data_IF_690568228796
#
_entry.id   IF_690568228796
#
_cell.length_a   1.000
_cell.length_b   1.000
_cell.length_c   1.000
_cell.angle_alpha   90.00
_cell.angle_beta   90.00
_cell.angle_gamma   90.00
#
_symmetry.space_group_name_H-M   'P 1'
#
loop_
_entity.id
_entity.type
_entity.pdbx_description
1 polymer ?
#
# COMPACT_ATOMS: atom_id res chain seq x y z
N UNK A 1 -16.53 -10.11 1.92
CA UNK A 1 -14.61 -10.95 2.15
C UNK A 1 -13.64 -9.79 2.55
N UNK A 2 -13.48 -10.32 3.87
CA UNK A 2 -12.52 -9.63 4.82
C UNK A 2 -10.95 -9.44 3.70
N UNK A 3 -10.80 -8.40 2.86
CA UNK A 3 -9.40 -8.97 1.99
C UNK A 3 -8.22 -8.21 3.04
N UNK A 4 -8.32 -7.83 4.16
CA UNK A 4 -7.04 -7.58 5.37
C UNK A 4 -6.73 -8.87 6.43
N UNK A 5 -7.77 -9.91 6.55
CA UNK A 5 -8.02 -11.38 6.78
C UNK A 5 -7.05 -12.47 6.28
N UNK A 6 -7.79 -12.13 4.66
CA UNK A 6 -6.80 -13.14 3.23
C UNK A 6 -5.50 -12.47 3.36
N UNK A 7 -4.82 -11.41 3.66
CA UNK A 7 -3.63 -10.69 3.84
C UNK A 7 -2.59 -11.19 4.87
N UNK A 8 -3.39 -11.89 5.79
CA UNK A 8 -2.83 -12.27 6.97
C UNK A 8 -1.49 -12.87 6.72
N UNK A 9 -0.37 -13.12 7.19
CA UNK A 9 0.76 -13.70 7.50
C UNK A 9 0.03 -15.48 8.00
N UNK A 10 -0.09 -16.53 6.67
CA UNK A 10 -0.21 -17.95 7.97
C UNK A 10 0.83 -17.77 8.57
N UNK A 11 1.27 -18.27 9.87
CA UNK A 11 2.17 -19.02 10.54
C UNK A 11 1.77 -20.36 10.75
N UNK A 12 2.44 -20.92 9.57
CA UNK A 12 2.78 -22.11 9.75
C UNK A 12 4.39 -22.09 9.35
N UNK A 13 4.74 -23.21 9.91
CA UNK A 13 5.94 -23.95 10.38
C UNK A 13 6.63 -24.01 8.96
N UNK A 14 6.50 -23.02 8.17
CA UNK A 14 7.11 -23.30 6.64
C UNK A 14 7.91 -22.01 6.77
N UNK A 15 8.93 -21.92 6.44
CA UNK A 15 9.69 -20.85 6.05
C UNK A 15 9.39 -20.84 5.02
N UNK A 16 9.15 -19.66 4.60
CA UNK A 16 8.54 -19.22 2.94
C UNK A 16 9.64 -18.49 2.52
N UNK A 17 10.18 -18.60 1.87
CA UNK A 17 11.26 -18.25 1.33
C UNK A 17 10.27 -17.10 0.05
N UNK A 18 9.13 -16.21 0.35
CA UNK A 18 8.44 -15.95 -0.45
C UNK A 18 7.50 -14.40 -0.32
N UNK A 19 8.02 -14.33 0.77
CA UNK A 19 7.69 -13.28 1.44
C UNK A 19 8.45 -12.09 0.50
N UNK A 20 7.03 -10.86 -0.91
CA UNK A 20 7.95 -10.01 -0.86
C UNK A 20 7.99 -8.92 -0.27
N UNK A 21 8.71 -7.57 -0.79
CA UNK A 21 8.54 -6.86 -0.16
C UNK A 21 8.60 -5.90 -0.96
N UNK A 22 8.21 -4.53 -0.29
CA UNK A 22 7.95 -3.15 -0.36
C UNK A 22 9.31 -2.54 -1.27
N UNK A 23 9.38 -1.93 -2.81
CA UNK A 23 9.91 -1.17 -2.98
C UNK A 23 9.62 0.00 -3.45
N UNK A 24 10.60 0.46 -2.56
CA UNK A 24 10.46 2.59 -2.09
C UNK A 24 11.17 3.51 -3.45
N UNK A 25 10.22 3.93 -4.07
CA UNK A 25 11.17 5.29 -4.39
C UNK A 25 10.40 6.42 -3.42
N UNK A 26 11.30 7.56 -4.27
CA UNK A 26 11.00 8.68 -3.19
C UNK A 26 11.36 9.80 -5.06
N UNK A 27 10.24 10.91 -4.60
CA UNK A 27 10.60 11.90 -5.88
C UNK A 27 10.40 13.31 -5.09
N UNK A 28 11.58 14.22 -4.99
CA UNK A 28 11.50 15.51 -4.20
C UNK A 28 12.15 15.04 -2.84
N UNK A 29 12.02 16.26 -2.17
CA UNK A 29 12.97 16.39 -0.60
C UNK A 29 11.97 15.61 0.14
N UNK A 30 11.50 14.56 0.71
CA UNK A 30 10.84 13.91 1.68
C UNK A 30 11.11 14.31 2.93
N UNK A 31 9.95 15.01 3.70
CA UNK A 31 10.70 15.32 5.15
C UNK A 31 11.11 14.11 5.91
N UNK A 32 11.79 13.81 6.65
CA UNK A 32 12.57 12.80 7.39
C UNK A 32 11.30 12.07 8.42
N UNK A 33 10.81 12.95 9.07
CA UNK A 33 10.12 12.14 10.32
C UNK A 33 8.97 11.95 9.29
N UNK A 34 7.80 11.95 8.47
CA UNK A 34 7.13 11.50 7.37
C UNK A 34 7.76 10.36 6.94
N UNK A 35 8.60 10.40 6.14
CA UNK A 35 9.42 9.00 6.18
C UNK A 35 9.35 7.80 6.96
N UNK A 36 10.14 8.37 8.26
CA UNK A 36 10.08 7.53 9.31
C UNK A 36 9.01 6.61 9.78
N UNK A 37 7.96 7.68 9.59
CA UNK A 37 6.68 7.31 9.81
C UNK A 37 6.04 6.32 8.81
N UNK A 38 6.57 6.26 7.65
CA UNK A 38 5.69 5.09 6.80
C UNK A 38 6.74 4.32 6.18
N UNK A 39 8.08 4.55 7.29
CA UNK A 39 8.64 2.86 7.10
C UNK A 39 8.34 2.20 7.94
N UNK A 40 7.98 2.95 8.93
CA UNK A 40 7.99 2.34 10.18
C UNK A 40 6.83 1.52 9.87
N UNK A 41 5.68 1.98 9.20
CA UNK A 41 3.89 1.04 8.61
C UNK A 41 4.45 -0.15 7.81
N UNK A 42 5.64 0.74 7.11
CA UNK A 42 5.50 -0.72 5.73
C UNK A 42 6.65 -2.21 6.60
N UNK A 43 7.03 -1.66 7.71
CA UNK A 43 7.29 -2.91 8.52
C UNK A 43 6.28 -3.40 9.12
N UNK A 44 5.82 -2.97 9.73
CA UNK A 44 4.56 -3.76 10.39
C UNK A 44 3.68 -4.35 9.28
N UNK A 45 3.70 -3.83 8.31
CA UNK A 45 2.67 -5.06 7.12
C UNK A 45 3.41 -5.61 6.38
N UNK A 46 4.69 -5.85 6.17
CA UNK A 46 5.74 -6.69 6.07
C UNK A 46 5.85 -8.01 7.03
N UNK A 47 5.67 -7.52 8.15
CA UNK A 47 5.66 -8.39 9.41
C UNK A 47 4.45 -8.94 9.63
N UNK A 48 3.26 -8.52 9.44
CA UNK A 48 1.66 -8.89 9.67
C UNK A 48 1.05 -9.12 8.65
N UNK A 49 1.35 -9.01 7.97
CA UNK A 49 0.79 -8.91 6.08
C UNK A 49 1.13 -9.64 4.98
N UNK A 50 0.54 -10.38 4.30
CA UNK A 50 1.72 -10.85 3.45
C UNK A 50 1.57 -10.06 2.00
N UNK A 51 3.00 -9.57 1.41
CA UNK A 51 2.63 -9.13 0.16
C UNK A 51 2.89 -10.64 -0.66
N UNK A 52 1.75 -10.48 -1.88
CA UNK A 52 1.66 -11.69 -2.79
C UNK A 52 2.08 -11.37 -4.54
N UNK A 53 2.87 -10.23 -4.62
CA UNK A 53 3.86 -9.78 -5.62
C UNK A 53 4.64 -8.83 -4.66
N UNK A 54 6.09 -8.61 -5.49
CA UNK A 54 6.27 -7.07 -5.36
C UNK A 54 5.40 -6.11 -5.61
N UNK A 55 5.51 -4.92 -4.46
CA UNK A 55 4.76 -3.61 -4.62
C UNK A 55 5.63 -2.53 -4.80
N UNK A 56 5.52 -1.62 -5.50
CA UNK A 56 6.45 -0.38 -5.37
C UNK A 56 6.06 0.72 -5.27
N UNK A 57 6.60 1.46 -4.52
CA UNK A 57 5.39 2.30 -3.52
C UNK A 57 6.37 4.02 -4.11
N UNK A 58 5.63 5.15 -4.12
CA UNK A 58 6.21 5.84 -4.82
C UNK A 58 5.84 7.13 -4.14
N UNK A 59 6.81 7.98 -3.47
CA UNK A 59 6.41 8.66 -2.52
C UNK A 59 6.67 9.91 -3.27
N UNK A 60 5.64 11.28 -3.43
CA UNK A 60 5.83 12.45 -4.16
C UNK A 60 5.77 14.02 -3.03
N UNK A 61 6.83 14.33 -2.71
CA UNK A 61 6.67 15.88 -2.21
C UNK A 61 5.58 16.62 -2.88
N UNK A 62 4.16 16.24 -2.78
CA UNK A 62 3.12 17.18 -3.49
C UNK A 62 2.27 16.76 -2.58
N UNK A 63 1.31 17.97 -2.55
CA UNK A 63 -0.04 18.15 -1.74
C UNK A 63 -1.26 17.09 -2.62
N UNK A 64 -1.13 17.17 -3.51
CA UNK A 64 -1.92 16.07 -4.51
C UNK A 64 -1.28 15.49 -5.57
N UNK A 65 -1.86 14.20 -5.83
CA UNK A 65 -1.76 13.51 -7.38
C UNK A 65 -2.36 13.96 -8.25
N UNK A 66 -2.48 14.12 -9.37
CA UNK A 66 -3.51 13.67 -10.73
C UNK A 66 -3.60 12.75 -11.18
N UNK A 67 -4.58 11.73 -11.71
CA UNK A 67 -5.07 10.86 -12.18
C UNK A 67 -5.11 11.06 -13.41
N UNK A 68 -5.56 9.74 -14.45
CA UNK A 68 -5.34 10.08 -15.68
C UNK A 68 -6.30 11.12 -16.64
N UNK A 69 -8.03 11.20 -15.30
CA UNK A 69 -8.86 12.17 -15.79
C UNK A 69 -8.47 13.35 -15.26
N UNK A 70 -7.67 14.26 -15.05
CA UNK A 70 -7.18 15.00 -14.64
C UNK A 70 -7.50 15.37 -13.15
N UNK A 71 -8.52 14.78 -12.47
CA UNK A 71 -8.79 14.97 -11.25
C UNK A 71 -7.66 15.10 -9.88
N UNK A 72 -7.70 15.52 -8.82
CA UNK A 72 -7.18 15.37 -7.77
C UNK A 72 -7.08 14.93 -6.43
N UNK A 73 -6.13 13.66 -6.39
CA UNK A 73 -6.16 12.52 -6.26
C UNK A 73 -5.41 12.30 -4.70
N UNK A 74 -5.42 11.39 -3.58
CA UNK A 74 -4.88 11.59 -2.53
C UNK A 74 -4.24 9.91 -2.47
N UNK A 75 -4.17 9.06 -3.48
CA UNK A 75 -3.13 8.16 -3.62
C UNK A 75 -3.73 7.48 -5.04
N UNK A 76 -2.68 7.05 -6.09
CA UNK A 76 -3.07 6.45 -7.16
C UNK A 76 -2.46 5.00 -7.20
N UNK A 77 -3.33 3.95 -7.42
CA UNK A 77 -2.98 2.33 -7.64
C UNK A 77 -3.07 2.04 -8.99
N UNK A 78 -2.01 1.78 -9.33
CA UNK A 78 -1.39 1.01 -10.60
C UNK A 78 -1.49 -0.49 -10.71
N UNK A 79 -2.42 -1.25 -11.63
CA UNK A 79 -2.13 -2.48 -11.43
C UNK A 79 -1.97 -3.30 -13.01
N UNK A 80 -1.28 -3.83 -13.39
CA UNK A 80 -1.09 -4.51 -14.68
C UNK A 80 -1.79 -5.49 -14.74
N UNK A 81 -2.04 -5.87 -16.15
CA UNK A 81 -3.50 -6.61 -16.78
C UNK A 81 -2.91 -8.26 -16.47
N UNK A 82 -3.73 -8.88 -16.19
CA UNK A 82 -3.86 -10.21 -15.46
C UNK A 82 -3.24 -10.98 -16.69
N UNK A 83 -3.54 -10.71 -17.68
CA UNK A 83 -3.19 -11.87 -18.84
C UNK A 83 -1.78 -11.60 -19.25
N UNK A 84 -1.08 -10.59 -18.19
CA UNK A 84 0.65 -10.51 -18.84
C UNK A 84 0.83 -11.01 -17.31
N UNK A 85 0.48 -11.46 -16.39
CA UNK A 85 0.70 -12.68 -15.60
C UNK A 85 1.17 -13.92 -16.19
N UNK A 86 2.27 -14.34 -16.12
CA UNK A 86 3.11 -14.96 -14.57
C UNK A 86 4.59 -14.14 -14.64
N UNK A 87 4.75 -12.90 -15.69
CA UNK A 87 6.34 -12.51 -15.87
C UNK A 87 6.45 -11.44 -14.94
N UNK A 88 6.32 -11.82 -13.82
CA UNK A 88 6.60 -10.50 -12.46
C UNK A 88 7.93 -10.03 -12.60
N UNK A 89 9.10 -10.27 -13.27
CA UNK A 89 10.50 -10.05 -12.99
C UNK A 89 10.64 -9.09 -13.82
N UNK A 90 9.56 -8.36 -14.57
CA UNK A 90 10.08 -6.54 -14.67
C UNK A 90 9.74 -6.13 -14.17
N UNK A 91 10.01 -4.89 -13.57
CA UNK A 91 9.59 -3.44 -13.14
C UNK A 91 8.01 -3.00 -13.59
N UNK A 92 8.13 -3.21 -14.77
CA UNK A 92 7.13 -2.42 -15.48
C UNK A 92 5.78 -3.53 -15.29
N UNK A 93 5.85 -4.55 -14.49
CA UNK A 93 4.61 -5.42 -14.39
C UNK A 93 4.24 -5.55 -13.15
N UNK A 94 4.84 -4.79 -12.07
CA UNK A 94 4.62 -4.66 -10.70
C UNK A 94 3.16 -3.99 -10.80
N UNK A 95 2.36 -4.52 -9.51
CA UNK A 95 1.50 -2.99 -9.20
C UNK A 95 2.03 -2.10 -8.47
N UNK A 96 1.91 -0.83 -8.51
CA UNK A 96 2.52 0.50 -7.40
C UNK A 96 1.22 1.44 -7.09
N UNK A 97 2.04 1.95 -6.13
CA UNK A 97 1.02 2.78 -5.23
C UNK A 97 1.71 4.22 -5.10
N UNK A 98 1.15 5.49 -5.39
CA UNK A 98 2.14 6.62 -5.70
C UNK A 98 1.36 7.48 -4.46
N UNK A 99 1.68 7.87 -3.86
CA UNK A 99 1.51 8.50 -2.58
C UNK A 99 1.69 9.96 -1.94
N UNK A 100 0.87 11.00 -1.94
CA UNK A 100 1.79 12.71 -2.04
C UNK A 100 1.95 12.73 -0.45
N UNK A 101 2.89 13.30 0.22
CA UNK A 101 3.23 13.20 1.31
C UNK A 101 3.94 14.60 1.65
N UNK A 102 3.27 15.53 1.37
CA UNK A 102 3.29 17.01 1.74
C UNK A 102 3.15 17.21 2.95
N UNK A 103 4.33 17.34 3.75
CA UNK A 103 3.88 17.54 5.51
C UNK A 103 3.14 19.05 5.33
N UNK A 104 3.16 19.67 4.33
CA UNK A 104 1.78 20.86 4.31
C UNK A 104 1.01 20.63 4.43
N UNK A 105 0.09 19.80 3.61
CA UNK A 105 -1.15 19.25 3.30
C UNK A 105 -1.45 18.34 4.40
N UNK A 106 -0.49 17.04 4.88
CA UNK A 106 -1.09 15.53 4.72
C UNK A 106 -0.38 15.44 6.66
N UNK A 107 -1.48 15.12 7.41
CA UNK A 107 -0.67 14.65 8.49
C UNK A 107 -0.23 13.12 8.50
N UNK A 108 0.45 12.67 9.59
CA UNK A 108 1.11 11.35 9.46
C UNK A 108 -0.39 10.33 9.18
N UNK A 109 -0.99 10.78 10.01
CA UNK A 109 -2.42 9.86 9.95
C UNK A 109 -2.77 9.77 9.08
N UNK A 110 -3.12 10.56 8.10
CA UNK A 110 -3.71 11.21 7.17
C UNK A 110 -3.27 10.10 5.84
N UNK A 111 -1.87 10.46 5.67
CA UNK A 111 -1.26 9.63 5.05
C UNK A 111 -0.83 8.16 5.06
N UNK A 112 -1.17 7.78 6.14
CA UNK A 112 -1.35 6.46 6.89
C UNK A 112 -2.66 5.58 6.00
N UNK A 113 -3.70 6.57 6.35
CA UNK A 113 -5.14 6.55 5.87
C UNK A 113 -4.98 6.25 4.51
N UNK A 114 -4.52 7.23 3.78
CA UNK A 114 -4.47 6.86 1.98
C UNK A 114 -3.27 5.63 1.61
N UNK A 115 -2.45 5.45 2.56
CA UNK A 115 -1.76 3.68 2.16
C UNK A 115 -2.62 2.82 2.64
N UNK A 116 -3.18 2.94 3.52
CA UNK A 116 -4.17 1.72 4.08
C UNK A 116 -5.30 1.99 2.77
N UNK A 117 -6.00 2.57 2.40
CA UNK A 117 -6.60 2.47 1.26
C UNK A 117 -6.04 1.99 0.29
N UNK A 118 -5.11 2.57 -0.41
CA UNK A 118 -4.54 2.19 -2.05
C UNK A 118 -4.09 0.46 -1.06
N UNK A 119 -3.18 -0.07 -0.03
CA UNK A 119 -3.48 -1.25 -0.34
C UNK A 119 -4.40 -2.03 0.19
N UNK A 120 -5.91 -1.51 0.25
CA UNK A 120 -6.78 -2.59 0.32
C UNK A 120 -6.95 -2.99 -1.25
N UNK A 121 -6.83 -1.75 -2.27
CA UNK A 121 -7.19 -2.01 -3.79
C UNK A 121 -6.17 -2.83 -3.65
N UNK A 122 -5.01 -2.71 -3.75
CA UNK A 122 -3.72 -3.97 -3.69
C UNK A 122 -4.22 -5.38 -3.65
N UNK A 123 -4.79 -5.43 -2.72
CA UNK A 123 -5.05 -6.80 -1.87
C UNK A 123 -6.47 -6.92 -2.61
N UNK A 124 -6.98 -6.59 -2.90
CA UNK A 124 -8.53 -7.21 -3.94
C UNK A 124 -8.21 -7.38 -5.23
N UNK A 125 -7.12 -6.45 -6.21
CA UNK A 125 -6.24 -6.90 -6.85
C UNK A 125 -6.34 -8.30 -7.19
N UNK A 126 -5.59 -8.52 -6.06
CA UNK A 126 -4.50 -10.08 -5.72
C UNK A 126 -5.36 -10.83 -5.57
N UNK A 127 -6.88 -10.77 -5.04
CA UNK A 127 -7.54 -11.70 -5.22
C UNK A 127 -9.03 -11.28 -6.13
N UNK A 128 -8.27 -10.71 -7.25
CA UNK A 128 -9.45 -10.91 -8.62
C UNK A 128 -10.76 -10.35 -8.03
N UNK A 129 -10.99 -9.52 -7.51
CA UNK A 129 -12.24 -8.64 -6.96
C UNK A 129 -12.47 -7.39 -8.06
N UNK A 130 -11.46 -6.53 -8.01
CA UNK A 130 -11.61 -5.51 -8.57
C UNK A 130 -12.60 -4.94 -9.46
N UNK A 131 -12.59 -5.91 -10.51
CA UNK A 131 -13.80 -6.06 -11.82
C UNK A 131 -15.12 -6.22 -11.03
N UNK A 132 -15.28 -6.25 -10.03
CA UNK A 132 -16.76 -5.82 -9.52
C UNK A 132 -17.08 -4.90 -8.97
N UNK A 133 -16.45 -3.80 -8.95
CA UNK A 133 -16.55 -2.25 -8.63
C UNK A 133 -16.42 -2.34 -6.92
N UNK A 134 -14.94 -2.93 -6.72
CA UNK A 134 -14.48 -2.92 -5.41
C UNK A 134 -14.36 -1.92 -4.74
N UNK A 135 -15.05 -1.12 -3.77
CA UNK A 135 -15.00 -0.68 -2.67
C UNK A 135 -14.13 -0.44 -1.63
N UNK A 136 -13.34 0.63 -0.91
CA UNK A 136 -12.46 0.62 -0.23
C UNK A 136 -13.34 0.25 1.73
N UNK A 137 -13.90 -0.66 2.44
CA UNK A 137 -14.16 -0.40 3.57
C UNK A 137 -13.66 0.54 4.50
N UNK A 138 -14.14 1.56 4.86
CA UNK A 138 -13.49 2.64 5.91
C UNK A 138 -13.30 1.84 7.54
N UNK A 139 -14.09 1.19 7.85
CA UNK A 139 -14.20 0.32 8.70
C UNK A 139 -12.79 -0.50 8.84
N UNK A 140 -12.33 -1.09 7.61
CA UNK A 140 -11.16 -1.80 7.85
C UNK A 140 -9.86 -0.55 7.66
N UNK A 141 -10.13 -0.03 7.33
CA UNK A 141 -8.88 1.12 7.45
C UNK A 141 -8.61 1.80 8.87
N UNK A 142 -9.90 1.79 8.90
CA UNK A 142 -9.62 2.67 10.47
C UNK A 142 -9.39 1.43 11.45
N UNK A 143 -9.91 0.08 11.19
CA UNK A 143 -9.02 -0.80 12.74
C UNK A 143 -7.67 -1.57 12.03
N UNK A 144 -6.96 -1.32 10.84
CA UNK A 144 -5.67 -1.50 10.74
C UNK A 144 -4.61 -0.48 11.09
N UNK A 145 -5.33 0.59 11.35
CA UNK A 145 -4.45 1.77 11.72
C UNK A 145 -4.41 2.09 13.10
N UNK A 146 -5.56 1.37 13.15
CA UNK A 146 -5.63 1.05 15.04
C UNK A 146 -4.52 -0.09 15.57
N UNK A 147 -4.86 -0.92 15.14
CA UNK A 147 -3.77 -1.78 14.95
C UNK A 147 -2.51 -1.72 15.11
N UNK A 148 -1.98 -0.86 14.02
CA UNK A 148 -0.72 -0.50 13.71
C UNK A 148 -0.18 0.49 15.19
N UNK A 149 -1.08 1.29 15.43
CA UNK A 149 -1.29 2.20 16.34
C UNK A 149 -0.47 1.29 17.88
N UNK A 150 -1.23 0.48 18.41
CA UNK A 150 -1.51 -0.14 19.11
C UNK A 150 -0.38 -1.34 19.37
N UNK A 151 0.47 -1.33 18.02
CA UNK A 151 1.62 -2.56 18.08
C UNK A 151 3.04 -2.06 18.21
N UNK A 152 2.79 -0.72 17.38
CA UNK A 152 4.20 0.22 16.68
C UNK A 152 4.51 1.55 17.42
N UNK A 153 3.08 2.27 17.63
CA UNK A 153 3.65 3.75 18.85
C UNK A 153 2.80 3.65 19.97
N UNK A 154 3.46 3.64 20.92
CA UNK A 154 3.64 3.70 21.72
C UNK A 154 3.90 5.45 22.65
#
# INVERSE_FOLDING_TARGET
MNIWKEAKKVHLNITFECSYKFIVETNGDIDREVKQNILNFMDFIESEYSLKTPLDIEFFDKDYLVDRTGKKVGYIFYWPNFKKYPNIYSKDEFPSIELPVSKNKWSADEILTLFIEALSMYYAWCLNIMHDNYEVDDSLVDSILKEYRREYQF
#
